data_IF_607389378079
#
_entry.id   IF_607389378079
#
_cell.length_a   1.000
_cell.length_b   1.000
_cell.length_c   1.000
_cell.angle_alpha   90.00
_cell.angle_beta   90.00
_cell.angle_gamma   90.00
#
_symmetry.space_group_name_H-M   'P 1'
#
loop_
_entity.id
_entity.type
_entity.pdbx_description
1 polymer ?
#
# COMPACT_ATOMS: atom_id res chain seq x y z
N UNK A 1 12.87 -17.41 56.84
CA UNK A 1 13.85 -17.70 56.18
C UNK A 1 12.72 -17.84 54.85
N UNK A 2 11.47 -18.07 54.75
CA UNK A 2 10.43 -18.43 53.99
C UNK A 2 10.27 -17.32 53.37
N UNK A 3 10.18 -16.07 53.77
CA UNK A 3 9.47 -14.83 53.13
C UNK A 3 10.96 -13.85 52.03
N UNK A 4 12.31 -14.38 52.32
CA UNK A 4 13.22 -13.84 51.59
C UNK A 4 13.17 -15.11 50.16
N UNK A 5 13.06 -16.13 50.40
CA UNK A 5 12.59 -17.58 49.22
C UNK A 5 11.95 -16.95 48.41
N UNK A 6 10.62 -16.88 48.80
CA UNK A 6 9.54 -15.82 47.90
C UNK A 6 9.84 -14.87 47.16
N UNK A 7 10.35 -14.14 47.80
CA UNK A 7 10.80 -12.49 47.22
C UNK A 7 11.21 -12.65 45.65
N UNK A 8 12.89 -13.61 46.46
CA UNK A 8 13.61 -13.96 45.24
C UNK A 8 13.20 -15.08 44.39
N UNK A 9 12.45 -15.72 44.11
CA UNK A 9 11.53 -16.57 42.95
C UNK A 9 10.39 -15.92 42.75
N UNK A 10 9.90 -14.70 43.06
CA UNK A 10 9.18 -14.16 42.69
C UNK A 10 9.94 -12.79 41.34
N UNK A 11 11.19 -12.44 41.44
CA UNK A 11 12.00 -11.42 41.50
C UNK A 11 12.75 -12.53 40.07
N UNK A 12 12.81 -13.79 40.28
CA UNK A 12 13.41 -14.50 39.02
C UNK A 12 12.42 -15.05 37.83
N UNK A 13 11.09 -15.06 38.44
CA UNK A 13 9.97 -15.02 37.71
C UNK A 13 9.77 -14.25 37.01
N UNK A 14 9.58 -12.44 37.67
CA UNK A 14 9.63 -11.63 36.40
C UNK A 14 10.09 -11.30 35.48
N UNK A 15 11.48 -11.51 36.21
CA UNK A 15 12.71 -11.47 35.32
C UNK A 15 12.92 -12.71 33.98
N UNK A 16 12.27 -13.81 34.13
CA UNK A 16 12.21 -14.50 33.13
C UNK A 16 11.21 -14.59 32.41
N UNK A 17 10.29 -14.30 32.53
CA UNK A 17 8.95 -13.34 32.11
C UNK A 17 9.07 -12.19 31.02
N UNK A 18 10.08 -11.47 31.75
CA UNK A 18 10.21 -10.09 31.17
C UNK A 18 11.27 -10.67 30.23
N UNK A 19 12.42 -11.62 29.84
CA UNK A 19 13.40 -11.56 29.08
C UNK A 19 12.76 -12.66 28.30
N UNK A 20 11.50 -13.62 28.32
CA UNK A 20 10.52 -14.38 27.40
C UNK A 20 10.03 -13.60 26.56
N UNK A 21 9.80 -12.10 27.04
CA UNK A 21 8.70 -11.19 25.95
C UNK A 21 9.64 -10.34 25.01
N UNK A 22 10.83 -10.04 25.47
CA UNK A 22 11.64 -8.87 25.24
C UNK A 22 12.63 -10.36 23.86
N UNK A 23 12.64 -11.48 23.97
CA UNK A 23 13.69 -12.57 23.41
C UNK A 23 12.33 -12.79 22.17
N UNK A 24 13.27 -12.89 21.33
CA UNK A 24 12.70 -13.00 20.03
C UNK A 24 11.81 -14.45 19.42
N UNK A 25 12.05 -15.35 20.69
CA UNK A 25 10.31 -16.29 20.85
C UNK A 25 9.42 -15.57 21.40
N UNK A 26 9.13 -14.24 21.84
CA UNK A 26 8.26 -14.00 22.08
C UNK A 26 7.50 -12.55 20.90
N UNK A 27 8.95 -12.41 20.31
CA UNK A 27 7.96 -11.75 18.94
C UNK A 27 7.33 -12.73 18.11
N UNK A 28 7.52 -13.76 18.15
CA UNK A 28 7.29 -14.88 17.29
C UNK A 28 5.58 -15.29 17.48
N UNK A 29 5.62 -15.73 19.36
CA UNK A 29 4.58 -16.24 19.81
C UNK A 29 3.48 -14.96 19.77
N UNK A 30 3.75 -13.81 20.41
CA UNK A 30 3.00 -12.10 20.23
C UNK A 30 2.58 -12.21 18.45
N UNK A 31 3.68 -12.27 17.58
CA UNK A 31 3.12 -11.56 16.43
C UNK A 31 2.40 -12.62 16.00
N UNK A 32 2.23 -13.35 16.35
CA UNK A 32 0.78 -14.58 15.79
C UNK A 32 -0.92 -14.48 15.99
N UNK A 33 -0.75 -13.86 17.51
CA UNK A 33 -1.94 -13.41 18.12
C UNK A 33 -2.32 -11.55 17.86
N UNK A 34 -1.45 -11.19 17.71
CA UNK A 34 -1.85 -9.42 17.11
C UNK A 34 -2.52 -9.57 15.82
N UNK A 35 -3.66 -9.72 15.92
CA UNK A 35 -4.08 -9.58 14.69
C UNK A 35 -3.84 -8.09 14.30
N UNK A 36 -3.09 -8.06 13.43
CA UNK A 36 -3.09 -6.53 12.87
C UNK A 36 -4.03 -6.45 12.12
N UNK A 37 -4.71 -4.74 12.53
CA UNK A 37 -5.66 -4.72 11.72
C UNK A 37 -5.08 -4.06 10.67
N UNK A 38 -4.44 -4.74 9.38
CA UNK A 38 -4.19 -4.58 8.30
C UNK A 38 -4.97 -3.68 7.36
N UNK A 39 -4.81 -2.94 6.83
CA UNK A 39 -5.44 -2.06 6.28
C UNK A 39 -6.01 -2.38 5.19
N UNK A 40 -7.45 -2.37 4.66
CA UNK A 40 -7.61 -3.00 3.41
C UNK A 40 -6.70 -2.59 1.73
N UNK A 41 -6.54 -1.46 2.43
CA UNK A 41 -5.19 -0.80 1.34
C UNK A 41 -3.80 -1.56 0.99
N UNK A 42 -2.97 -2.10 2.70
CA UNK A 42 -1.89 -2.85 2.52
C UNK A 42 -2.16 -4.36 2.24
N UNK A 43 -3.44 -4.74 2.23
CA UNK A 43 -3.97 -6.64 1.74
C UNK A 43 -4.18 -6.30 0.68
N UNK A 44 -4.75 -4.89 -0.43
CA UNK A 44 -4.67 -5.06 -1.48
C UNK A 44 -3.45 -4.78 -2.27
N UNK A 45 -2.28 -3.84 -1.74
CA UNK A 45 -1.61 -3.31 -2.63
C UNK A 45 -0.32 -4.00 -2.27
N UNK A 46 -0.25 -4.68 -1.30
CA UNK A 46 1.19 -5.46 -0.61
C UNK A 46 0.73 -6.85 -0.14
N UNK A 47 -0.41 -7.12 0.00
CA UNK A 47 -0.34 -8.59 0.61
C UNK A 47 -1.35 -9.46 -0.78
N UNK A 48 -1.70 -8.92 -1.21
CA UNK A 48 -2.38 -9.62 -2.46
C UNK A 48 -1.72 -9.57 -3.55
N UNK A 49 -0.63 -9.17 -3.82
CA UNK A 49 0.28 -9.63 -5.09
C UNK A 49 0.45 -10.92 -5.09
N UNK A 50 0.14 -11.32 -6.00
CA UNK A 50 0.76 -12.67 -6.83
C UNK A 50 2.16 -13.34 -6.81
N UNK A 51 3.11 -11.99 -6.69
CA UNK A 51 4.30 -12.26 -6.53
C UNK A 51 5.20 -10.62 -6.11
N UNK A 52 6.43 -11.06 -5.31
CA UNK A 52 7.12 -9.69 -4.99
C UNK A 52 7.76 -8.73 -6.52
N UNK A 53 7.69 -9.15 -7.65
CA UNK A 53 8.13 -8.47 -8.95
C UNK A 53 6.81 -8.17 -9.30
N UNK A 54 5.76 -8.32 -9.12
CA UNK A 54 4.90 -7.84 -9.86
C UNK A 54 4.33 -6.36 -9.52
N UNK A 55 3.58 -5.86 -10.37
CA UNK A 55 2.90 -4.19 -9.76
C UNK A 55 1.75 -4.01 -9.73
N UNK A 56 1.50 -3.28 -8.74
CA UNK A 56 0.04 -2.80 -8.75
C UNK A 56 -0.82 -1.81 -9.53
N UNK A 57 -1.30 -1.84 -10.62
CA UNK A 57 -2.05 -0.87 -10.95
C UNK A 57 -3.46 -0.68 -10.76
N UNK A 58 -3.96 0.52 -10.36
CA UNK A 58 -5.02 1.23 -10.17
C UNK A 58 -5.67 1.98 -11.02
N UNK A 59 -7.14 1.61 -11.24
CA UNK A 59 -8.04 2.46 -11.66
C UNK A 59 -8.78 3.13 -10.85
N UNK A 60 -8.43 4.38 -10.56
CA UNK A 60 -9.35 5.27 -9.35
C UNK A 60 -10.29 5.98 -10.12
N UNK A 61 -11.73 5.86 -10.15
CA UNK A 61 -12.97 6.64 -10.06
C UNK A 61 -13.31 7.93 -8.61
N UNK A 62 -13.09 8.97 -9.79
CA UNK A 62 -13.45 10.00 -8.30
C UNK A 62 -15.10 10.46 -8.64
N UNK A 63 -14.99 11.02 -7.41
CA UNK A 63 -16.60 11.96 -7.39
C UNK A 63 -16.84 12.41 -8.04
N UNK A 64 -16.38 13.45 -8.87
CA UNK A 64 -16.33 14.19 -10.15
C UNK A 64 -16.60 13.18 -11.28
N UNK A 65 -16.79 11.87 -11.54
CA UNK A 65 -16.48 11.29 -12.08
C UNK A 65 -15.60 10.79 -13.43
N UNK A 66 -14.44 11.41 -12.66
CA UNK A 66 -13.39 11.66 -13.47
C UNK A 66 -12.58 9.85 -13.35
N UNK A 67 -11.75 9.13 -14.36
CA UNK A 67 -11.02 8.09 -13.72
C UNK A 67 -9.73 8.30 -14.17
N UNK A 68 -8.32 8.07 -13.21
CA UNK A 68 -7.55 7.92 -13.12
C UNK A 68 -6.83 6.65 -12.97
N UNK A 69 -5.60 6.17 -14.25
CA UNK A 69 -5.12 4.83 -13.84
C UNK A 69 -3.73 5.05 -14.08
N UNK A 70 -3.23 4.27 -13.24
CA UNK A 70 -1.29 4.33 -13.12
C UNK A 70 -0.91 3.09 -12.22
N UNK A 71 0.09 3.11 -12.59
CA UNK A 71 1.12 1.96 -11.52
C UNK A 71 1.30 2.50 -9.75
N UNK A 72 0.69 1.88 -9.17
CA UNK A 72 0.67 2.19 -7.45
C UNK A 72 2.03 2.27 -7.37
N UNK A 73 2.62 3.10 -7.13
CA UNK A 73 4.56 3.48 -6.68
C UNK A 73 4.37 3.32 -4.83
N UNK A 74 3.40 4.31 -4.19
CA UNK A 74 3.66 4.08 -2.59
C UNK A 74 1.79 4.48 -2.28
N UNK A 75 1.39 4.25 -0.98
CA UNK A 75 -0.02 4.68 -0.85
C UNK A 75 0.29 4.62 1.21
N UNK A 76 -0.58 5.58 1.68
CA UNK A 76 -0.71 5.81 2.84
C UNK A 76 -1.36 4.51 3.46
N UNK A 77 -1.06 4.30 4.73
CA UNK A 77 -1.61 2.64 5.29
C UNK A 77 -2.67 2.92 6.30
N UNK A 78 -3.15 4.86 6.44
CA UNK A 78 -3.67 4.70 7.36
C UNK A 78 -5.09 4.44 7.49
N UNK A 79 -5.67 4.10 8.45
CA UNK A 79 -7.17 4.06 9.03
C UNK A 79 -8.24 5.18 8.63
N UNK A 80 -7.64 5.98 8.82
CA UNK A 80 -8.68 7.34 8.03
C UNK A 80 -8.82 7.75 6.69
N UNK A 81 -10.05 7.89 6.33
CA UNK A 81 -10.42 7.92 4.79
C UNK A 81 -9.39 9.29 4.43
N UNK A 82 -9.74 10.76 5.39
CA UNK A 82 -9.22 11.61 5.22
C UNK A 82 -7.48 11.93 5.15
N UNK A 83 -6.71 11.01 5.76
CA UNK A 83 -5.16 10.92 5.43
C UNK A 83 -5.10 10.20 4.29
N UNK A 84 -5.99 9.34 3.94
CA UNK A 84 -5.16 8.20 3.08
C UNK A 84 -4.93 8.79 1.65
N UNK A 85 -3.87 8.42 1.04
CA UNK A 85 -3.13 8.99 -0.08
C UNK A 85 -3.14 7.74 -1.14
N UNK A 86 -2.60 7.79 -2.54
CA UNK A 86 -2.27 6.84 -3.03
C UNK A 86 -1.52 7.95 -3.87
N UNK A 87 -0.05 7.30 -4.50
CA UNK A 87 0.63 7.64 -5.58
C UNK A 87 0.56 6.89 -6.48
N UNK A 88 0.62 7.57 -7.59
CA UNK A 88 0.40 6.79 -9.09
C UNK A 88 1.44 7.20 -9.72
N UNK A 89 2.27 6.68 -10.32
CA UNK A 89 3.56 6.70 -11.06
C UNK A 89 3.21 6.43 -12.67
N UNK A 90 4.03 6.76 -13.67
CA UNK A 90 4.21 6.25 -15.12
C UNK A 90 3.58 4.86 -15.33
N UNK A 91 2.58 4.76 -16.27
CA UNK A 91 1.99 5.50 -17.74
C UNK A 91 0.91 6.09 -17.01
N UNK A 92 0.20 7.07 -16.77
CA UNK A 92 -0.94 7.60 -16.12
C UNK A 92 -1.69 8.02 -17.34
N UNK A 93 -2.94 7.95 -17.33
CA UNK A 93 -4.22 8.31 -17.53
C UNK A 93 -4.75 8.92 -16.88
N UNK A 94 -5.81 10.00 -17.13
CA UNK A 94 -6.60 10.66 -16.86
C UNK A 94 -7.64 11.13 -17.81
N UNK A 95 -8.72 10.76 -17.20
CA UNK A 95 -9.91 10.77 -18.80
C UNK A 95 -10.94 11.18 -17.79
N UNK A 96 -11.91 12.38 -17.87
CA UNK A 96 -13.56 12.60 -17.50
C UNK A 96 -13.99 12.61 -19.06
N UNK A 97 -15.57 12.15 -18.86
CA UNK A 97 -16.25 11.41 -20.25
C UNK A 97 -15.61 11.01 -20.95
N UNK A 98 -14.50 10.13 -20.87
CA UNK A 98 -14.25 9.71 -22.22
C UNK A 98 -13.56 10.49 -22.77
N UNK A 99 -12.58 11.91 -22.52
CA UNK A 99 -11.53 12.33 -22.89
C UNK A 99 -10.49 12.68 -22.04
N UNK A 100 -9.18 12.91 -22.36
CA UNK A 100 -8.06 12.84 -21.76
C UNK A 100 -7.50 14.11 -21.18
N UNK A 101 -7.74 14.31 -19.78
CA UNK A 101 -7.64 15.62 -19.35
C UNK A 101 -6.20 15.87 -19.45
N UNK A 102 -5.54 15.35 -19.80
CA UNK A 102 -4.30 15.77 -19.74
C UNK A 102 -3.86 16.09 -21.49
N UNK A 103 -4.62 16.08 -22.43
CA UNK A 103 -5.06 15.87 -23.51
C UNK A 103 -3.53 15.97 -24.33
N UNK A 104 -2.63 16.96 -25.03
CA UNK A 104 -1.65 16.80 -25.63
C UNK A 104 -0.22 17.16 -25.18
N UNK A 105 -0.56 17.34 -23.67
CA UNK A 105 0.20 17.51 -22.58
C UNK A 105 0.69 16.55 -22.03
N UNK A 106 2.14 16.46 -22.00
CA UNK A 106 3.07 14.91 -21.25
C UNK A 106 2.56 14.82 -19.84
N UNK A 107 2.03 13.12 -19.98
CA UNK A 107 1.82 12.35 -18.47
C UNK A 107 2.48 13.28 -17.32
N UNK A 108 2.21 13.99 -15.86
CA UNK A 108 2.97 13.74 -15.29
C UNK A 108 3.90 12.90 -14.58
N UNK A 109 4.85 12.48 -13.82
CA UNK A 109 5.63 11.46 -13.97
C UNK A 109 4.78 10.98 -12.48
N UNK A 110 4.06 11.81 -11.69
CA UNK A 110 3.57 10.89 -10.83
C UNK A 110 2.36 12.00 -10.48
N UNK A 111 1.39 11.06 -9.78
CA UNK A 111 0.21 12.13 -9.46
C UNK A 111 -0.37 11.00 -7.28
N UNK A 112 -0.81 12.12 -6.93
CA UNK A 112 -0.91 12.46 -5.63
C UNK A 112 -2.54 12.18 -5.73
N UNK A 113 -3.54 11.31 -5.14
CA UNK A 113 -4.41 10.96 -4.95
C UNK A 113 -5.13 10.86 -3.59
N UNK A 114 -5.74 11.94 -3.06
CA UNK A 114 -6.46 11.90 -1.64
C UNK A 114 -7.67 10.63 -1.50
N UNK A 115 -7.95 9.90 -0.57
CA UNK A 115 -9.11 9.30 -0.31
C UNK A 115 -10.10 9.70 -0.08
N UNK A 116 -10.33 11.05 0.14
CA UNK A 116 -11.52 11.72 0.35
C UNK A 116 -12.15 11.83 -0.83
N UNK A 117 -11.30 11.91 -2.39
CA UNK A 117 -12.21 12.08 -2.86
C UNK A 117 -12.63 10.76 -4.17
N UNK A 118 -12.02 9.62 -3.51
CA UNK A 118 -12.35 8.42 -4.44
C UNK A 118 -13.51 7.73 -4.18
N UNK A 119 -13.91 7.86 -5.07
CA UNK A 119 -15.42 6.69 -4.83
C UNK A 119 -15.18 5.53 -5.37
N UNK A 120 -14.26 4.94 -6.25
CA UNK A 120 -13.93 3.64 -6.41
C UNK A 120 -12.14 3.47 -6.92
N UNK A 121 -11.75 2.05 -6.63
CA UNK A 121 -10.96 1.77 -6.95
C UNK A 121 -10.57 0.09 -7.35
N UNK A 122 -10.52 0.26 -9.00
CA UNK A 122 -9.66 -1.35 -9.05
C UNK A 122 -8.40 -1.86 -8.83
N UNK A 123 -8.07 -2.61 -8.69
CA UNK A 123 -6.71 -2.96 -8.63
C UNK A 123 -6.45 -3.97 -10.03
N UNK A 124 -5.41 -3.99 -10.53
CA UNK A 124 -4.75 -4.89 -11.25
C UNK A 124 -3.43 -5.36 -10.98
N UNK A 125 -2.93 -6.70 -11.42
CA UNK A 125 -1.78 -6.76 -10.58
C UNK A 125 -1.06 -7.52 -11.89
N UNK A 126 0.19 -6.40 -12.51
CA UNK A 126 0.78 -6.47 -13.28
C UNK A 126 2.12 -7.23 -13.41
N UNK A 127 2.66 -7.98 -14.75
CA UNK A 127 3.65 -8.33 -14.54
C UNK A 127 4.68 -7.63 -14.70
N UNK A 128 6.49 -7.45 -14.80
CA UNK A 128 7.01 -6.73 -15.19
C UNK A 128 7.53 -6.13 -17.02
N UNK A 129 7.18 -7.38 -17.62
CA UNK A 129 6.86 -7.20 -18.78
C UNK A 129 5.48 -6.36 -19.54
N UNK A 130 4.65 -6.67 -18.53
CA UNK A 130 3.13 -5.86 -19.20
C UNK A 130 3.76 -4.48 -18.90
N UNK A 131 3.89 -4.38 -17.74
CA UNK A 131 4.24 -2.66 -17.24
C UNK A 131 5.65 -1.64 -17.66
N UNK A 132 6.03 -2.86 -18.84
CA UNK A 132 7.14 -2.51 -19.75
C UNK A 132 6.58 -2.26 -21.16
N UNK A 133 5.44 -2.83 -21.21
CA UNK A 133 4.60 -2.87 -23.02
C UNK A 133 3.92 -1.35 -22.63
N UNK A 134 3.23 -1.32 -21.44
CA UNK A 134 2.31 -0.09 -21.29
C UNK A 134 3.14 0.94 -21.27
N UNK A 135 4.31 1.23 -20.75
CA UNK A 135 5.00 2.39 -21.17
C UNK A 135 5.53 2.91 -22.43
N UNK A 136 6.08 1.49 -23.38
CA UNK A 136 5.72 2.02 -24.42
C UNK A 136 5.24 2.53 -25.58
N UNK A 137 4.02 1.82 -25.27
CA UNK A 137 2.54 1.79 -26.04
C UNK A 137 2.51 3.76 -25.51
N UNK A 138 2.71 4.00 -24.51
CA UNK A 138 2.40 5.21 -23.73
C UNK A 138 2.97 6.90 -24.24
N UNK A 139 4.66 6.39 -24.54
CA UNK A 139 5.43 7.03 -25.17
C UNK A 139 5.24 7.30 -26.71
N UNK A 140 4.60 5.94 -27.17
CA UNK A 140 4.72 6.12 -28.62
C UNK A 140 3.18 7.03 -29.13
N UNK A 141 2.52 7.44 -27.95
CA UNK A 141 1.04 8.05 -28.65
C UNK A 141 1.58 9.31 -28.11
N UNK A 142 2.49 9.75 -27.60
CA UNK A 142 2.79 11.02 -27.86
C UNK A 142 3.36 11.33 -28.95
N UNK A 143 2.55 12.10 -29.72
CA UNK A 143 2.81 12.91 -31.21
C UNK A 143 3.77 13.82 -30.85
N UNK A 144 5.20 13.43 -31.50
CA UNK A 144 6.50 14.14 -31.25
C UNK A 144 6.31 16.06 -31.45
N UNK A 145 6.67 17.02 -30.76
CA UNK A 145 7.32 18.06 -31.03
C UNK A 145 7.00 18.32 -32.31
#
# INVERSE_FOLDING_TARGET
VGYAALLLLQLSLALLTSWLVFHKLGHRLVGKLTVEKVSGWTSVFRTAKPDEEWSAAADILLEDGSVIRGIVEDYTPDHELADREIVLSEPILHEHDGASLFGQRPSPARIVVSGTGIRRIAVHYLKPADVAALRETCHRRQPGE
#
